data_IF_982482211686
#
_entry.id   IF_982482211686
#
_cell.length_a   1.000
_cell.length_b   1.000
_cell.length_c   1.000
_cell.angle_alpha   90.00
_cell.angle_beta   90.00
_cell.angle_gamma   90.00
#
_symmetry.space_group_name_H-M   'P 1'
#
loop_
_entity.id
_entity.type
_entity.pdbx_description
1 polymer ?
#
# COMPACT_ATOMS: atom_id res chain seq x y z
N UNK A 1 -20.07 37.34 6.27
CA UNK A 1 -21.21 36.18 6.26
C UNK A 1 -21.30 35.32 5.37
N UNK A 2 -21.16 34.21 5.26
CA UNK A 2 -20.52 33.83 4.17
C UNK A 2 -21.88 32.55 4.10
N UNK A 3 -22.77 32.60 3.03
CA UNK A 3 -23.99 32.22 2.77
C UNK A 3 -24.30 30.36 3.10
N UNK A 4 -25.13 30.10 3.67
CA UNK A 4 -25.02 28.71 3.68
C UNK A 4 -25.34 27.66 2.81
N UNK A 5 -25.40 28.30 1.15
CA UNK A 5 -24.95 27.92 -0.10
C UNK A 5 -23.50 27.21 -0.04
N UNK A 6 -22.62 28.27 -0.07
CA UNK A 6 -21.27 27.74 -0.42
C UNK A 6 -20.62 26.78 0.54
N UNK A 7 -20.97 26.40 1.61
CA UNK A 7 -20.15 25.23 2.72
C UNK A 7 -21.28 23.99 1.98
N UNK A 8 -22.11 24.28 1.37
CA UNK A 8 -22.95 22.67 1.01
C UNK A 8 -22.22 22.55 -0.63
N UNK A 9 -21.79 23.45 -1.47
CA UNK A 9 -21.06 23.42 -2.91
C UNK A 9 -19.64 22.76 -2.18
N UNK A 10 -18.81 22.87 -1.39
CA UNK A 10 -17.37 22.40 -0.76
C UNK A 10 -17.49 21.29 -0.39
N UNK A 11 -18.40 21.06 0.62
CA UNK A 11 -19.22 19.76 1.21
C UNK A 11 -19.32 18.38 -0.10
N UNK A 12 -20.28 18.91 -1.46
CA UNK A 12 -20.39 18.36 -2.16
C UNK A 12 -19.16 17.66 -3.27
N UNK A 13 -18.30 18.85 -3.50
CA UNK A 13 -16.87 18.61 -4.00
C UNK A 13 -16.00 17.72 -3.48
N UNK A 14 -15.71 17.56 -1.96
CA UNK A 14 -15.26 16.51 -1.16
C UNK A 14 -16.01 15.60 -1.39
N UNK A 15 -16.96 15.51 -1.32
CA UNK A 15 -17.81 14.31 -1.18
C UNK A 15 -18.51 13.48 -2.73
N UNK A 16 -17.70 13.95 -3.58
CA UNK A 16 -17.80 13.94 -5.14
C UNK A 16 -15.79 13.21 -5.76
N UNK A 17 -15.16 14.11 -4.92
CA UNK A 17 -13.62 13.40 -5.33
C UNK A 17 -13.24 12.11 -4.41
N UNK A 18 -14.19 11.58 -3.57
CA UNK A 18 -13.73 10.59 -2.66
C UNK A 18 -15.31 9.33 -2.64
N UNK A 19 -15.76 9.82 -4.23
CA UNK A 19 -16.93 8.69 -3.98
C UNK A 19 -17.24 7.93 -5.73
N UNK A 20 -15.97 8.41 -6.29
CA UNK A 20 -16.95 8.39 -7.50
C UNK A 20 -15.04 7.43 -8.61
N UNK A 21 -14.54 6.36 -7.89
CA UNK A 21 -14.73 4.78 -8.77
C UNK A 21 -16.19 4.42 -9.01
N UNK A 22 -17.39 5.13 -9.21
CA UNK A 22 -18.26 4.12 -9.75
C UNK A 22 -18.28 3.27 -10.28
N UNK A 23 -19.22 2.56 -9.96
CA UNK A 23 -19.60 1.05 -10.84
C UNK A 23 -19.26 1.41 -12.41
N UNK A 24 -19.45 1.89 -12.70
CA UNK A 24 -19.08 2.15 -14.53
C UNK A 24 -17.58 2.32 -15.01
N UNK A 25 -16.46 2.51 -14.30
CA UNK A 25 -14.97 1.96 -14.24
C UNK A 25 -14.94 0.17 -14.35
N UNK A 26 -15.14 -0.37 -13.45
CA UNK A 26 -15.75 -1.92 -12.84
C UNK A 26 -16.48 -2.60 -13.48
N UNK A 27 -17.67 -1.95 -14.17
CA UNK A 27 -18.29 -2.44 -15.76
C UNK A 27 -17.59 -1.91 -17.19
N UNK A 28 -17.12 -1.47 -17.12
CA UNK A 28 -16.25 -1.33 -18.55
C UNK A 28 -14.63 -1.85 -18.50
N UNK A 29 -14.43 -2.30 -17.36
CA UNK A 29 -13.36 -3.17 -17.23
C UNK A 29 -14.24 -5.14 -17.25
N UNK A 30 -15.16 -4.86 -16.62
CA UNK A 30 -15.50 -6.04 -17.69
C UNK A 30 -16.10 -6.76 -19.01
N UNK A 31 -16.68 -5.25 -19.13
CA UNK A 31 -16.66 -5.14 -20.87
C UNK A 31 -15.74 -5.54 -21.54
N UNK A 32 -14.51 -5.19 -21.16
CA UNK A 32 -13.13 -4.82 -21.80
C UNK A 32 -12.61 -5.99 -22.37
N UNK A 33 -13.17 -6.76 -20.86
CA UNK A 33 -12.54 -8.29 -20.86
C UNK A 33 -13.12 -9.18 -21.32
N UNK A 34 -14.15 -8.68 -22.03
CA UNK A 34 -14.94 -10.02 -23.29
C UNK A 34 -15.00 -9.81 -24.55
N UNK A 35 -14.11 -8.16 -24.96
CA UNK A 35 -14.42 -8.05 -26.50
C UNK A 35 -12.46 -7.89 -26.88
N UNK A 36 -11.60 -8.92 -26.03
CA UNK A 36 -10.48 -9.50 -26.97
C UNK A 36 -10.65 -11.07 -27.25
N UNK A 37 -11.08 -10.81 -28.31
CA UNK A 37 -11.12 -12.24 -28.84
C UNK A 37 -11.14 -11.27 -30.32
N UNK A 38 -9.61 -11.52 -30.81
CA UNK A 38 -9.57 -11.40 -32.11
C UNK A 38 -10.26 -12.64 -32.79
N UNK A 39 -10.19 -12.78 -34.27
CA UNK A 39 -11.07 -13.92 -35.22
C UNK A 39 -10.45 -15.02 -35.46
N UNK A 40 -10.49 -15.68 -34.88
CA UNK A 40 -9.93 -17.20 -35.75
C UNK A 40 -11.08 -17.31 -37.24
N UNK A 41 -10.14 -16.71 -38.17
CA UNK A 41 -10.46 -17.33 -39.68
C UNK A 41 -10.66 -18.77 -39.71
N UNK A 42 -11.59 -18.91 -39.83
CA UNK A 42 -11.54 -21.00 -39.98
C UNK A 42 -12.43 -20.94 -41.44
N UNK A 43 -11.72 -21.65 -42.65
CA UNK A 43 -12.36 -21.93 -43.85
C UNK A 43 -13.45 -23.04 -43.67
N UNK A 44 -14.69 -22.64 -43.94
CA UNK A 44 -15.62 -23.29 -44.39
C UNK A 44 -15.62 -24.22 -45.29
N UNK A 45 -15.20 -25.85 -45.19
CA UNK A 45 -15.40 -26.83 -46.41
C UNK A 45 -17.26 -27.13 -45.87
N UNK A 46 -18.32 -26.78 -47.54
CA UNK A 46 -19.39 -28.04 -47.19
C UNK A 46 -19.65 -29.10 -47.93
N UNK A 47 -19.85 -30.44 -46.81
CA UNK A 47 -20.68 -31.22 -47.49
C UNK A 47 -20.88 -31.73 -46.16
N UNK A 48 -22.35 -32.85 -45.94
CA UNK A 48 -23.59 -33.07 -46.46
C UNK A 48 -24.68 -33.49 -45.42
N UNK A 49 -25.80 -33.44 -45.97
CA UNK A 49 -26.82 -33.71 -45.56
C UNK A 49 -27.39 -35.16 -44.72
N UNK A 50 -28.23 -35.28 -43.95
CA UNK A 50 -28.75 -36.09 -43.39
C UNK A 50 -29.94 -35.57 -42.12
N UNK A 51 -30.89 -36.49 -42.71
CA UNK A 51 -32.28 -36.14 -42.06
C UNK A 51 -32.91 -36.80 -41.08
N UNK A 52 -33.79 -35.98 -40.09
CA UNK A 52 -34.70 -37.00 -39.27
C UNK A 52 -34.69 -36.87 -38.05
N UNK A 53 -35.47 -36.22 -37.43
CA UNK A 53 -37.28 -36.06 -36.92
C UNK A 53 -37.78 -36.44 -35.41
N UNK A 54 -38.54 -35.08 -34.88
CA UNK A 54 -39.58 -35.14 -33.83
C UNK A 54 -39.31 -35.61 -32.72
N UNK A 55 -39.96 -35.38 -31.13
CA UNK A 55 -41.34 -34.60 -30.87
C UNK A 55 -41.17 -34.13 -29.15
N UNK A 56 -41.58 -33.07 -29.08
CA UNK A 56 -42.58 -32.54 -27.96
C UNK A 56 -41.84 -33.10 -26.54
N UNK A 57 -41.70 -31.90 -25.63
CA UNK A 57 -42.37 -31.53 -24.80
C UNK A 57 -42.26 -29.94 -24.13
N UNK A 58 -43.03 -29.09 -23.64
CA UNK A 58 -42.87 -27.98 -23.01
C UNK A 58 -43.24 -28.36 -21.23
N UNK A 59 -43.23 -28.19 -20.27
CA UNK A 59 -43.44 -26.44 -20.23
C UNK A 59 -42.45 -26.06 -18.48
N UNK A 60 -42.01 -24.64 -18.98
CA UNK A 60 -42.59 -23.70 -17.38
C UNK A 60 -40.93 -23.42 -17.03
N UNK A 61 -41.12 -21.95 -16.49
CA UNK A 61 -39.96 -21.17 -15.67
C UNK A 61 -39.17 -20.84 -16.39
N UNK A 62 -38.99 -19.34 -17.01
CA UNK A 62 -37.75 -18.51 -16.75
C UNK A 62 -37.32 -18.40 -15.68
N UNK A 63 -36.22 -18.46 -15.55
CA UNK A 63 -35.08 -18.28 -14.05
C UNK A 63 -34.07 -18.31 -15.08
N UNK A 64 -33.55 -16.69 -14.93
CA UNK A 64 -32.59 -16.03 -15.34
C UNK A 64 -31.37 -16.63 -14.49
N UNK A 65 -30.62 -17.46 -15.08
CA UNK A 65 -29.21 -18.67 -15.01
C UNK A 65 -28.21 -17.37 -15.58
N UNK A 66 -27.79 -16.17 -14.56
CA UNK A 66 -26.80 -16.00 -14.49
C UNK A 66 -25.40 -16.99 -14.30
N UNK A 67 -24.38 -17.15 -15.73
CA UNK A 67 -23.33 -18.18 -15.45
C UNK A 67 -22.83 -18.16 -14.38
N UNK A 68 -22.75 -18.82 -13.59
CA UNK A 68 -22.21 -19.31 -12.63
C UNK A 68 -20.46 -19.41 -13.07
N UNK A 69 -19.88 -17.94 -13.00
CA UNK A 69 -18.84 -18.29 -12.76
C UNK A 69 -18.10 -19.07 -12.26
N UNK A 70 -17.46 -20.46 -12.91
CA UNK A 70 -16.49 -21.09 -12.10
C UNK A 70 -15.30 -20.50 -12.11
N UNK A 71 -15.11 -20.09 -10.89
CA UNK A 71 -14.02 -19.94 -9.87
C UNK A 71 -13.19 -20.87 -10.30
N UNK A 72 -12.14 -20.64 -11.12
CA UNK A 72 -11.35 -22.41 -11.28
C UNK A 72 -10.50 -22.21 -9.99
N UNK A 73 -10.52 -23.46 -9.34
CA UNK A 73 -9.23 -23.45 -8.29
C UNK A 73 -8.41 -23.62 -9.10
N UNK A 74 -7.55 -22.80 -7.79
CA UNK A 74 -6.03 -22.55 -8.29
C UNK A 74 -5.02 -23.50 -8.47
N UNK A 75 -5.28 -24.66 -8.76
CA UNK A 75 -4.36 -25.81 -9.11
C UNK A 75 -3.73 -25.53 -10.38
N UNK A 76 -4.37 -24.76 -11.21
CA UNK A 76 -3.96 -25.44 -12.98
C UNK A 76 -3.23 -23.71 -13.44
N UNK A 77 -2.40 -23.56 -12.91
CA UNK A 77 -1.39 -22.73 -13.88
C UNK A 77 0.29 -22.53 -13.06
N UNK A 78 0.67 -23.57 -12.33
CA UNK A 78 1.93 -23.54 -11.66
C UNK A 78 3.10 -23.87 -12.98
N UNK A 79 3.07 -22.48 -14.58
CA UNK A 79 4.04 -22.20 -14.78
C UNK A 79 5.89 -21.99 -13.52
N UNK A 80 6.97 -22.66 -13.57
CA UNK A 80 7.55 -22.81 -12.67
C UNK A 80 8.50 -21.36 -13.21
N UNK A 81 7.91 -20.11 -13.03
CA UNK A 81 8.80 -19.00 -12.74
C UNK A 81 10.04 -19.48 -11.29
N UNK A 82 11.20 -19.42 -11.28
CA UNK A 82 11.54 -19.70 -9.99
C UNK A 82 11.65 -18.83 -9.64
N UNK A 83 11.18 -19.04 -7.79
CA UNK A 83 10.22 -18.13 -6.90
C UNK A 83 12.06 -17.66 -6.56
N UNK A 84 12.10 -16.47 -7.11
CA UNK A 84 12.86 -14.89 -6.26
C UNK A 84 13.04 -15.54 -4.91
N UNK A 85 14.29 -15.42 -4.01
CA UNK A 85 14.14 -15.03 -2.93
C UNK A 85 13.92 -13.94 -1.89
N UNK A 86 13.68 -13.45 -1.11
CA UNK A 86 12.79 -12.80 -0.40
C UNK A 86 13.47 -11.28 -0.54
N UNK A 87 14.80 -11.54 -0.71
CA UNK A 87 15.68 -9.96 -0.45
C UNK A 87 15.23 -9.49 -1.99
N UNK A 88 15.16 -10.13 -3.02
CA UNK A 88 14.95 -9.93 -4.50
C UNK A 88 13.62 -9.01 -4.49
N UNK A 89 12.84 -9.02 -3.31
CA UNK A 89 11.25 -8.38 -3.28
C UNK A 89 11.50 -7.20 -3.44
N UNK A 90 12.19 -6.55 -2.38
CA UNK A 90 12.41 -4.92 -1.93
C UNK A 90 13.89 -4.38 -2.12
N UNK A 91 14.05 -3.06 -2.63
CA UNK A 91 15.25 -2.34 -3.30
C UNK A 91 14.67 -1.00 -2.55
N UNK A 92 15.90 -0.20 -2.69
CA UNK A 92 15.56 1.20 -2.29
C UNK A 92 15.73 1.76 -3.44
N UNK A 93 13.99 3.01 -4.15
CA UNK A 93 14.16 3.56 -4.78
C UNK A 93 14.81 4.71 -4.64
N UNK A 94 14.94 5.65 -5.83
CA UNK A 94 15.16 7.02 -5.82
C UNK A 94 13.55 7.73 -5.66
N UNK A 95 13.76 8.59 -4.54
CA UNK A 95 12.86 10.06 -4.41
C UNK A 95 12.97 10.69 -5.27
N UNK A 96 13.79 11.26 -6.24
CA UNK A 96 14.13 12.57 -6.82
C UNK A 96 12.93 12.78 -7.67
N UNK A 97 11.96 12.08 -7.88
CA UNK A 97 10.83 12.19 -9.16
C UNK A 97 9.28 12.48 -8.41
N UNK A 98 9.80 12.09 -6.57
CA UNK A 98 8.36 12.12 -6.32
C UNK A 98 8.26 13.67 -5.61
N UNK A 99 7.18 14.20 -6.04
CA UNK A 99 6.06 15.67 -5.59
C UNK A 99 5.77 15.64 -4.29
N UNK A 100 6.65 16.84 -3.64
CA UNK A 100 6.37 17.39 -2.26
C UNK A 100 6.07 18.44 -2.75
N UNK A 101 5.42 19.07 -0.72
CA UNK A 101 5.02 20.85 -0.95
C UNK A 101 6.60 21.24 -1.14
N UNK A 102 6.57 22.47 -1.93
CA UNK A 102 7.45 23.11 -1.96
C UNK A 102 7.83 24.69 -0.64
N UNK A 103 9.21 25.31 -0.60
CA UNK A 103 9.33 25.85 -0.01
C UNK A 103 8.25 26.98 0.52
N UNK A 104 7.23 27.63 -0.99
CA UNK A 104 6.50 28.81 -1.04
C UNK A 104 5.22 27.91 -1.44
N UNK A 105 5.02 26.95 -0.78
CA UNK A 105 3.47 26.13 -1.13
C UNK A 105 2.26 26.49 -0.21
N UNK A 106 2.69 26.84 0.65
CA UNK A 106 1.22 27.77 0.88
C UNK A 106 0.83 29.38 0.80
N UNK A 107 2.14 29.65 -0.37
CA UNK A 107 1.41 30.89 -1.32
C UNK A 107 1.11 30.82 -2.30
N UNK A 108 1.89 29.91 -3.23
CA UNK A 108 1.65 29.27 -4.47
C UNK A 108 1.31 28.06 -5.20
N UNK A 109 1.00 27.41 -3.76
CA UNK A 109 0.80 25.71 -3.63
C UNK A 109 1.31 24.93 -4.91
N UNK A 110 2.62 25.17 -5.31
CA UNK A 110 3.53 24.69 -6.20
C UNK A 110 4.49 23.51 -5.50
N UNK A 111 4.39 22.17 -5.53
CA UNK A 111 4.89 21.07 -5.37
C UNK A 111 6.27 20.96 -6.48
N UNK A 112 7.22 20.67 -5.83
CA UNK A 112 8.54 20.78 -6.29
C UNK A 112 9.27 18.99 -6.12
N UNK A 113 9.91 18.83 -7.03
CA UNK A 113 10.81 17.67 -7.03
C UNK A 113 11.38 17.23 -5.44
N UNK A 114 11.34 15.86 -4.81
CA UNK A 114 11.74 15.70 -3.20
C UNK A 114 13.32 16.01 -3.27
N UNK A 115 14.15 15.35 -4.25
CA UNK A 115 15.94 15.18 -4.67
C UNK A 115 16.05 14.41 -3.63
N UNK A 116 17.17 13.83 -2.76
CA UNK A 116 17.59 12.62 -2.01
C UNK A 116 16.62 12.57 -1.00
N UNK A 117 16.58 11.04 -0.72
CA UNK A 117 15.90 10.43 0.61
C UNK A 117 16.86 10.68 1.52
N UNK A 118 16.58 11.55 2.87
CA UNK A 118 17.16 11.69 4.23
C UNK A 118 17.85 10.45 4.78
N UNK A 119 16.51 9.17 4.87
CA UNK A 119 16.97 7.87 5.43
C UNK A 119 17.55 6.93 4.15
N UNK A 120 17.93 5.68 4.92
CA UNK A 120 18.07 4.44 4.06
C UNK A 120 17.31 3.28 4.76
N UNK A 121 16.73 2.30 3.51
CA UNK A 121 16.30 1.51 3.60
C UNK A 121 16.95 0.48 4.21
N UNK A 122 17.00 -0.77 5.55
CA UNK A 122 17.69 -1.47 5.92
C UNK A 122 17.34 -2.78 5.84
N UNK A 123 16.27 -2.51 5.42
CA UNK A 123 15.59 -4.14 5.55
C UNK A 123 14.15 -4.30 5.52
N UNK A 124 13.64 -5.46 4.72
CA UNK A 124 11.85 -5.28 4.72
C UNK A 124 12.16 -6.78 5.61
N UNK A 125 11.01 -7.30 6.69
CA UNK A 125 10.37 -8.19 6.96
C UNK A 125 9.19 -8.65 6.37
N UNK A 126 8.82 -9.80 6.46
CA UNK A 126 7.50 -10.46 5.32
C UNK A 126 7.16 -11.31 6.59
N UNK A 127 5.99 -10.82 7.39
CA UNK A 127 5.82 -12.25 8.67
C UNK A 127 4.18 -12.41 8.45
N UNK A 128 3.65 -13.49 8.68
CA UNK A 128 2.33 -14.16 8.86
C UNK A 128 2.16 -14.41 10.20
N UNK A 129 0.69 -14.47 10.30
CA UNK A 129 0.15 -15.01 11.54
C UNK A 129 0.28 -16.24 11.65
N UNK A 130 0.38 -16.83 12.85
CA UNK A 130 0.07 -17.96 13.39
C UNK A 130 -0.54 -18.62 14.69
N UNK A 131 -0.65 -19.99 14.36
CA UNK A 131 -1.71 -20.23 15.93
C UNK A 131 -1.34 -19.78 17.19
N UNK A 132 0.05 -19.60 17.91
CA UNK A 132 0.51 -18.82 18.53
C UNK A 132 0.53 -17.25 18.93
N UNK A 133 0.62 -16.64 17.65
CA UNK A 133 0.68 -15.55 17.04
C UNK A 133 -0.31 -15.23 15.75
N UNK A 134 -2.03 -15.04 16.77
CA UNK A 134 -2.85 -14.81 15.88
C UNK A 134 -2.99 -13.33 14.83
N UNK A 135 -3.57 -13.45 13.98
CA UNK A 135 -4.01 -11.80 13.82
C UNK A 135 -3.26 -10.85 13.48
N UNK A 136 -3.55 -9.87 13.99
CA UNK A 136 -2.57 -8.30 14.01
C UNK A 136 -1.60 -8.31 15.07
N UNK A 137 -0.39 -8.08 14.85
CA UNK A 137 0.71 -7.94 15.70
C UNK A 137 0.98 -6.27 15.70
N UNK A 138 0.99 -5.51 17.32
CA UNK A 138 1.03 -4.21 17.38
C UNK A 138 3.22 -4.36 17.62
N UNK A 139 3.44 -3.16 17.69
CA UNK A 139 5.26 -3.01 18.38
C UNK A 139 5.68 -3.78 18.19
N UNK A 140 6.10 -4.40 16.75
CA UNK A 140 7.11 -4.59 16.20
C UNK A 140 8.56 -4.73 16.46
N UNK A 141 8.82 -3.44 16.99
CA UNK A 141 10.00 -2.84 17.70
C UNK A 141 10.41 -3.85 18.41
N UNK A 142 9.34 -4.51 19.92
CA UNK A 142 9.52 -5.28 20.50
C UNK A 142 9.99 -6.79 20.12
N UNK A 143 9.14 -7.35 19.26
CA UNK A 143 9.88 -8.45 18.67
C UNK A 143 11.60 -8.39 17.80
N UNK A 144 11.50 -7.16 17.12
CA UNK A 144 12.95 -6.92 16.95
C UNK A 144 13.89 -7.20 17.69
N UNK A 145 13.50 -6.35 18.83
CA UNK A 145 14.66 -6.19 20.19
C UNK A 145 15.09 -7.58 20.93
N UNK A 146 13.78 -8.91 20.86
CA UNK A 146 13.91 -10.12 21.28
C UNK A 146 14.75 -11.35 20.28
N UNK A 147 14.60 -10.57 18.72
CA UNK A 147 15.62 -11.78 18.12
C UNK A 147 17.18 -11.66 18.18
N UNK A 148 17.79 -13.09 18.20
CA UNK A 148 19.08 -12.82 17.97
C UNK A 148 19.66 -11.89 17.02
N UNK A 149 18.86 -11.96 15.85
CA UNK A 149 19.88 -10.95 15.23
C UNK A 149 19.00 -9.58 15.22
N UNK A 150 18.58 -8.56 15.86
CA UNK A 150 18.29 -7.75 16.55
C UNK A 150 18.36 -6.65 15.30
N UNK A 151 18.08 -6.08 14.44
CA UNK A 151 18.18 -5.12 13.60
C UNK A 151 18.55 -3.57 14.59
N UNK A 152 17.25 -3.43 15.67
CA UNK A 152 17.55 -1.87 16.43
C UNK A 152 18.47 -2.78 17.44
N UNK A 153 18.64 -3.45 17.87
CA UNK A 153 19.71 -3.46 19.27
C UNK A 153 21.24 -3.59 18.32
N UNK A 154 21.45 -4.12 17.21
CA UNK A 154 22.72 -3.89 16.20
C UNK A 154 22.75 -2.18 15.62
N UNK A 155 21.68 -1.82 15.58
CA UNK A 155 21.63 -0.42 15.01
C UNK A 155 22.13 0.79 16.13
N UNK A 156 21.62 0.46 17.23
CA UNK A 156 21.75 1.02 18.62
C UNK A 156 23.52 1.09 19.38
N UNK A 157 24.04 -0.19 18.88
CA UNK A 157 25.51 -0.12 18.82
C UNK A 157 26.42 0.19 18.16
N UNK A 158 26.21 0.05 16.54
CA UNK A 158 26.46 0.66 15.73
C UNK A 158 26.50 2.26 15.58
N UNK A 159 25.26 2.95 15.76
CA UNK A 159 24.85 4.10 15.29
C UNK A 159 24.18 4.76 16.71
N UNK A 160 24.75 5.28 17.59
CA UNK A 160 23.75 5.16 18.83
C UNK A 160 22.79 6.71 18.69
N UNK A 161 23.21 7.48 17.78
CA UNK A 161 22.77 8.58 17.70
C UNK A 161 21.57 8.78 16.61
N UNK A 162 21.31 7.53 15.95
CA UNK A 162 20.52 7.01 14.80
C UNK A 162 19.33 7.17 14.77
N UNK A 163 18.06 7.40 14.61
CA UNK A 163 16.96 6.54 14.49
C UNK A 163 16.70 5.82 13.61
N UNK A 164 16.23 4.97 14.16
CA UNK A 164 14.84 3.44 12.72
C UNK A 164 13.89 4.19 12.99
N UNK A 165 13.26 4.08 12.05
CA UNK A 165 12.06 4.56 11.21
C UNK A 165 11.05 3.26 11.16
N UNK A 166 10.49 2.23 11.77
CA UNK A 166 9.23 1.70 11.22
C UNK A 166 8.35 1.63 10.48
N UNK A 167 7.84 1.11 9.26
CA UNK A 167 6.42 1.27 9.07
C UNK A 167 5.92 0.11 9.29
N UNK A 168 5.01 -0.81 9.57
CA UNK A 168 4.20 -1.85 9.55
C UNK A 168 3.07 -1.68 9.30
N UNK A 169 2.90 -2.58 7.63
CA UNK A 169 1.44 -2.54 6.79
C UNK A 169 0.87 -4.18 7.37
N UNK A 170 -0.04 -4.23 8.09
CA UNK A 170 -0.81 -5.04 9.03
C UNK A 170 -1.75 -5.42 7.87
N UNK A 171 -1.65 -6.06 7.50
CA UNK A 171 -2.27 -6.66 5.59
C UNK A 171 -3.27 -8.14 6.22
N UNK A 172 -4.46 -7.65 6.24
CA UNK A 172 -5.88 -8.48 6.55
C UNK A 172 -5.52 -9.45 5.76
N UNK A 173 -5.99 -10.94 6.13
CA UNK A 173 -6.20 -11.97 5.38
C UNK A 173 -6.12 -13.51 6.00
N UNK A 174 -5.98 -14.27 5.06
CA UNK A 174 -5.83 -15.92 5.35
C UNK A 174 -4.61 -16.25 4.59
N UNK A 175 -3.26 -16.14 5.88
CA UNK A 175 -2.99 -15.72 6.73
C UNK A 175 -3.14 -14.15 6.48
N UNK A 176 -3.29 -13.47 7.98
CA UNK A 176 -3.01 -12.19 8.06
C UNK A 176 -1.43 -12.15 7.78
N UNK A 177 -1.16 -10.72 7.59
CA UNK A 177 0.44 -10.19 7.33
C UNK A 177 0.95 -9.56 7.53
N UNK A 178 2.53 -9.30 7.53
CA UNK A 178 2.98 -8.03 8.51
C UNK A 178 3.68 -7.69 7.17
N UNK A 179 3.90 -6.96 6.63
CA UNK A 179 4.96 -6.56 5.57
C UNK A 179 5.85 -5.11 6.79
N UNK A 180 6.92 -5.19 6.99
CA UNK A 180 7.52 -4.20 8.37
C UNK A 180 9.20 -3.93 7.44
N UNK A 181 8.65 -2.75 6.78
CA UNK A 181 10.03 -1.66 6.25
C UNK A 181 10.75 -1.20 7.57
N UNK A 182 11.78 -0.95 7.68
CA UNK A 182 12.92 -0.65 8.06
C UNK A 182 13.95 0.49 7.78
N UNK A 183 13.75 1.81 8.25
CA UNK A 183 14.97 2.89 7.48
C UNK A 183 15.92 3.40 8.51
N UNK A 184 16.86 3.64 8.40
CA UNK A 184 17.99 4.22 8.88
C UNK A 184 17.85 5.95 8.48
N UNK A 185 17.46 6.75 9.72
CA UNK A 185 17.51 7.96 9.78
C UNK A 185 18.88 8.47 10.40
N UNK A 186 19.86 9.02 9.83
CA UNK A 186 20.94 9.64 10.36
C UNK A 186 21.05 10.73 10.64
N UNK A 187 21.67 10.84 11.83
CA UNK A 187 21.32 12.31 13.06
C UNK A 187 21.41 13.14 12.25
N UNK A 188 23.23 13.19 11.84
CA UNK A 188 23.83 14.11 10.72
C UNK A 188 22.92 14.67 9.49
N UNK A 189 22.21 13.34 9.18
CA UNK A 189 21.11 14.31 7.83
C UNK A 189 19.84 14.45 8.72
N UNK A 190 19.39 14.25 9.85
CA UNK A 190 18.39 15.00 10.12
C UNK A 190 18.40 16.62 10.37
N UNK A 191 19.88 16.53 11.60
CA UNK A 191 20.22 17.98 11.83
C UNK A 191 20.51 18.77 11.07
N UNK A 192 21.11 18.54 9.66
CA UNK A 192 21.21 19.39 8.41
C UNK A 192 19.65 20.30 8.12
N UNK A 193 18.71 19.53 8.16
CA UNK A 193 17.31 20.33 8.05
C UNK A 193 16.45 20.73 9.01
N UNK A 194 16.26 22.06 9.22
CA UNK A 194 15.97 22.16 10.69
C UNK A 194 15.04 22.24 10.78
N UNK A 195 13.92 22.15 9.72
CA UNK A 195 12.58 22.44 9.02
C UNK A 195 11.81 21.09 9.23
N UNK A 196 12.61 20.14 8.81
CA UNK A 196 12.32 18.39 8.69
C UNK A 196 12.19 18.20 10.25
N UNK A 197 13.54 18.52 10.89
CA UNK A 197 13.97 17.82 12.23
C UNK A 197 13.14 18.28 13.51
N UNK A 198 12.85 20.08 13.04
CA UNK A 198 11.58 20.16 14.11
C UNK A 198 10.24 19.60 14.28
N UNK A 199 10.16 19.34 12.78
CA UNK A 199 8.29 18.24 12.60
C UNK A 199 8.62 17.34 12.89
N UNK A 200 9.81 16.15 12.88
CA UNK A 200 9.98 15.12 13.13
C UNK A 200 10.16 14.75 14.36
N UNK A 201 11.17 16.09 15.09
CA UNK A 201 11.17 15.66 16.94
C UNK A 201 9.48 15.90 17.44
N UNK A 202 8.65 16.69 17.19
CA UNK A 202 7.21 17.08 17.54
C UNK A 202 6.77 15.31 17.32
N UNK A 203 7.08 14.72 15.89
CA UNK A 203 6.10 13.52 15.45
C UNK A 203 6.71 12.41 16.45
N UNK A 204 8.07 12.22 16.88
CA UNK A 204 8.86 11.57 17.61
C UNK A 204 8.20 11.72 19.20
N UNK A 205 6.80 12.04 19.56
CA UNK A 205 6.13 11.83 21.18
C UNK A 205 5.20 10.50 21.12
N UNK A 206 5.41 9.60 22.43
CA UNK A 206 4.45 8.95 22.95
C UNK A 206 3.31 9.43 24.03
N UNK A 207 3.43 10.85 24.37
CA UNK A 207 2.15 11.45 24.74
C UNK A 207 0.33 11.11 23.65
N UNK A 208 0.33 10.33 24.94
CA UNK A 208 -1.43 10.43 23.79
C UNK A 208 -2.30 11.60 23.68
N UNK A 209 -1.95 12.89 23.69
CA UNK A 209 -2.36 13.74 22.44
C UNK A 209 -1.29 14.37 21.43
N UNK A 210 -0.48 13.37 21.49
CA UNK A 210 0.56 13.52 19.94
C UNK A 210 -0.31 12.84 18.86
N UNK A 211 -1.30 11.87 19.10
CA UNK A 211 -1.84 11.03 17.84
C UNK A 211 -2.12 12.23 17.12
N UNK A 212 -3.45 12.83 18.02
CA UNK A 212 -3.75 13.71 16.82
C UNK A 212 -3.17 14.03 15.74
N UNK A 213 -1.78 14.75 16.05
CA UNK A 213 -1.06 15.38 15.44
C UNK A 213 -0.29 14.43 14.36
N UNK A 214 0.08 13.09 15.08
CA UNK A 214 0.97 12.03 13.81
C UNK A 214 0.24 11.40 12.81
N UNK A 215 -0.71 11.24 12.96
CA UNK A 215 -2.02 11.11 12.53
C UNK A 215 -2.69 11.91 11.13
N UNK A 216 -2.27 13.50 11.38
CA UNK A 216 -2.37 14.43 10.60
C UNK A 216 -1.25 14.84 9.41
N UNK A 217 0.03 14.60 9.89
CA UNK A 217 1.23 14.58 9.39
C UNK A 217 1.71 13.51 8.55
N UNK A 218 1.86 12.19 9.22
CA UNK A 218 2.29 11.15 8.35
C UNK A 218 1.41 10.78 6.97
N UNK A 219 2.44 10.70 5.67
CA UNK A 219 1.77 10.73 4.86
C UNK A 219 2.97 9.21 3.74
N UNK A 220 2.22 8.64 2.71
CA UNK A 220 2.40 8.08 1.90
C UNK A 220 2.31 8.38 0.45
N UNK A 221 3.52 8.21 -0.10
CA UNK A 221 3.42 8.89 -1.69
C UNK A 221 3.64 7.26 -2.53
N UNK A 222 2.56 6.68 -2.81
CA UNK A 222 2.27 5.53 -3.36
C UNK A 222 2.62 5.95 -5.01
N UNK A 223 3.67 4.98 -5.63
CA UNK A 223 3.77 5.09 -7.24
C UNK A 223 3.77 3.62 -7.59
N UNK A 224 2.55 3.32 -8.73
CA UNK A 224 3.03 1.82 -9.74
C UNK A 224 3.89 2.16 -10.59
N UNK A 225 4.97 1.60 -10.60
CA UNK A 225 6.33 1.53 -11.50
C UNK A 225 5.97 0.74 -12.50
N UNK A 226 5.40 -0.57 -12.11
CA UNK A 226 5.18 -1.50 -13.10
C UNK A 226 4.28 -2.34 -12.62
N UNK A 227 2.79 -2.65 -13.58
CA UNK A 227 1.42 -3.44 -13.24
C UNK A 227 0.74 -3.47 -14.24
N UNK A 228 -0.21 -4.66 -14.03
CA UNK A 228 -1.39 -4.36 -15.21
C UNK A 228 -2.11 -3.16 -14.81
N UNK A 229 -2.72 -2.77 -16.32
CA UNK A 229 -3.02 -1.23 -16.36
C UNK A 229 -4.24 -0.99 -15.48
N UNK A 230 -5.26 -2.40 -15.22
CA UNK A 230 -6.25 -2.08 -14.37
C UNK A 230 -6.04 -1.65 -13.02
N UNK A 231 -4.50 -1.69 -12.23
CA UNK A 231 -3.89 -2.04 -11.39
C UNK A 231 -3.96 -0.28 -11.24
N UNK A 232 -3.18 -0.14 -12.24
CA UNK A 232 -2.54 1.35 -12.15
C UNK A 232 -3.69 2.26 -12.32
N UNK A 233 -5.41 2.40 -12.80
CA UNK A 233 -6.12 2.95 -12.80
C UNK A 233 -6.93 2.78 -11.51
N UNK A 234 -7.09 1.73 -10.74
CA UNK A 234 -7.89 1.15 -9.20
C UNK A 234 -7.12 2.17 -8.30
N UNK A 235 -5.70 1.88 -8.57
CA UNK A 235 -4.93 2.89 -7.13
C UNK A 235 -4.64 4.09 -7.50
N UNK A 236 -4.58 5.07 -6.45
CA UNK A 236 -4.60 6.78 -5.97
C UNK A 236 -2.84 6.94 -6.05
N UNK A 237 -2.96 6.99 -7.73
CA UNK A 237 -1.47 8.08 -7.40
C UNK A 237 -0.95 9.45 -7.04
N UNK A 238 -1.17 9.23 -5.38
CA UNK A 238 -1.64 10.88 -5.16
C UNK A 238 -1.63 10.28 -3.51
N UNK A 239 -0.26 11.81 -2.87
CA UNK A 239 0.19 11.58 -1.65
C UNK A 239 -1.28 11.07 -0.72
N UNK A 240 -1.17 10.58 0.44
CA UNK A 240 -2.52 10.54 1.27
C UNK A 240 -1.73 10.65 2.79
N UNK A 241 -2.28 11.50 3.31
CA UNK A 241 -2.22 11.31 4.90
C UNK A 241 -3.16 10.34 5.36
N UNK A 242 -2.66 9.07 5.91
CA UNK A 242 -2.91 7.81 6.43
C UNK A 242 -3.47 7.83 7.85
N UNK A 243 -3.20 8.88 8.41
CA UNK A 243 -3.86 8.62 10.19
C UNK A 243 -5.65 9.07 9.83
N UNK A 244 -5.90 10.07 8.53
CA UNK A 244 -7.13 10.35 7.94
C UNK A 244 -8.47 9.28 7.88
N UNK A 245 -7.29 8.26 7.26
CA UNK A 245 -7.88 6.85 6.53
C UNK A 245 -7.76 5.91 7.14
N UNK A 246 -6.28 5.42 7.84
CA UNK A 246 -6.46 4.06 8.60
C UNK A 246 -6.33 4.43 10.32
N UNK A 247 -6.57 3.51 10.87
CA UNK A 247 -6.18 3.92 12.30
C UNK A 247 -4.65 3.22 12.41
N UNK A 248 -4.51 3.85 12.97
CA UNK A 248 -2.60 3.97 12.94
C UNK A 248 -2.12 3.90 14.66
N UNK A 249 -1.20 3.02 15.25
CA UNK A 249 -0.75 3.08 15.71
C UNK A 249 0.95 3.93 16.51
N UNK A 250 1.01 4.61 16.91
CA UNK A 250 3.10 5.10 17.26
C UNK A 250 3.84 4.82 18.27
N UNK A 251 4.68 4.35 18.09
CA UNK A 251 5.50 3.74 19.43
C UNK A 251 6.99 4.35 19.01
N UNK A 252 7.61 5.09 20.57
CA UNK A 252 8.89 5.53 20.29
C UNK A 252 9.67 5.08 20.90
N UNK A 253 10.70 4.75 20.72
CA UNK A 253 11.44 3.83 21.86
C UNK A 253 12.87 4.80 21.73
N UNK A 254 14.10 4.17 22.26
CA UNK A 254 15.17 4.84 22.44
C UNK A 254 15.87 5.24 21.28
N UNK A 255 15.96 4.64 19.97
CA UNK A 255 16.31 4.50 18.85
C UNK A 255 15.37 4.54 17.62
N UNK A 256 14.42 3.90 18.01
CA UNK A 256 13.58 3.97 16.49
C UNK A 256 11.71 4.79 17.10
N UNK A 257 10.90 4.72 15.98
CA UNK A 257 9.91 5.32 15.63
C UNK A 257 8.94 4.35 14.76
N UNK A 258 8.22 3.64 15.52
CA UNK A 258 7.18 3.09 14.46
C UNK A 258 5.82 3.15 14.36
N UNK A 259 5.51 3.35 13.43
CA UNK A 259 4.01 3.25 12.52
C UNK A 259 3.37 2.11 12.43
N UNK A 260 2.35 1.30 12.96
CA UNK A 260 1.50 0.52 12.36
C UNK A 260 0.31 0.69 11.98
N UNK A 261 0.44 0.41 10.59
CA UNK A 261 -1.00 0.98 10.03
C UNK A 261 -1.76 -0.14 9.63
N UNK A 262 -3.23 -0.01 10.39
CA UNK A 262 -4.07 -1.20 10.23
C UNK A 262 -4.92 -0.94 9.06
N UNK A 263 -4.82 -1.84 7.68
CA UNK A 263 -5.30 -1.71 6.40
C UNK A 263 -6.80 -2.49 6.73
N UNK A 264 -7.17 -2.98 7.81
CA UNK A 264 -8.60 -3.64 8.02
C UNK A 264 -9.37 -2.73 8.90
N UNK A 265 -8.71 -1.60 8.76
CA UNK A 265 -9.65 0.33 9.91
C UNK A 265 -10.22 0.46 8.43
N UNK A 266 -10.16 0.33 7.04
CA UNK A 266 -10.55 0.81 6.07
C UNK A 266 -10.96 0.13 4.67
N UNK A 267 -12.27 0.03 4.78
CA UNK A 267 -12.74 -0.36 3.76
C UNK A 267 -12.62 -0.63 2.04
N UNK A 268 -11.85 0.67 2.13
CA UNK A 268 -11.34 1.20 0.46
C UNK A 268 -9.89 0.55 0.61
N UNK A 269 -8.95 1.17 1.62
CA UNK A 269 -7.75 0.41 1.91
C UNK A 269 -7.39 -1.44 1.86
N UNK A 270 -8.54 -2.06 2.80
CA UNK A 270 -8.94 -2.94 2.48
C UNK A 270 -9.00 -3.54 1.25
N UNK A 271 -10.01 -3.28 0.07
CA UNK A 271 -10.22 -3.36 -1.08
C UNK A 271 -8.99 -3.67 -2.11
N UNK A 272 -8.00 -2.29 -1.98
CA UNK A 272 -7.24 -1.84 -2.61
C UNK A 272 -5.81 -3.05 -2.47
N UNK A 273 -5.90 -3.22 -1.03
CA UNK A 273 -4.62 -4.28 -0.80
C UNK A 273 -5.06 -5.75 -1.30
N UNK A 274 -6.18 -6.09 -1.24
CA UNK A 274 -7.08 -7.36 -1.45
C UNK A 274 -7.07 -7.38 -2.77
N UNK A 275 -6.99 -6.40 -3.74
CA UNK A 275 -6.56 -6.08 -5.08
C UNK A 275 -5.31 -6.89 -5.86
N UNK A 276 -4.19 -5.59 -5.17
CA UNK A 276 -2.68 -5.82 -5.18
C UNK A 276 -2.26 -7.33 -4.67
N UNK A 277 -2.86 -8.09 -3.63
CA UNK A 277 -2.63 -8.97 -2.76
C UNK A 277 -2.86 -10.52 -4.29
N UNK A 278 -4.01 -10.32 -5.18
CA UNK A 278 -4.37 -11.42 -6.66
C UNK A 278 -3.13 -11.13 -7.62
N UNK A 279 -2.54 -9.61 -7.89
CA UNK A 279 -1.69 -9.14 -8.63
C UNK A 279 -0.26 -8.99 -8.22
N UNK A 280 0.29 -9.19 -6.71
CA UNK A 280 1.25 -8.70 -5.77
C UNK A 280 2.61 -9.52 -6.79
N UNK A 281 2.50 -10.47 -7.49
CA UNK A 281 4.02 -10.89 -8.33
C UNK A 281 4.05 -10.34 -9.60
N UNK A 282 3.30 -9.67 -10.34
CA UNK A 282 3.05 -8.39 -11.26
C UNK A 282 3.10 -7.34 -11.37
N UNK A 283 3.31 -7.07 -9.83
CA UNK A 283 3.18 -5.62 -9.42
C UNK A 283 4.44 -4.84 -8.85
N UNK A 284 5.40 -3.96 -9.12
CA UNK A 284 6.24 -2.88 -9.02
C UNK A 284 5.73 -1.92 -8.38
N UNK A 285 5.65 -1.40 -6.88
CA UNK A 285 5.51 -0.36 -6.37
C UNK A 285 6.40 -0.01 -5.42
N UNK A 286 6.72 1.71 -5.85
CA UNK A 286 7.33 2.62 -4.45
C UNK A 286 6.05 2.86 -3.61
N UNK A 287 6.48 2.95 -2.46
CA UNK A 287 6.04 3.61 -1.57
C UNK A 287 7.44 4.76 -0.77
N UNK A 288 7.05 6.15 -0.82
CA UNK A 288 7.91 7.26 -0.28
C UNK A 288 7.37 7.52 0.98
N UNK A 289 7.90 7.92 2.32
CA UNK A 289 7.13 8.57 3.26
C UNK A 289 7.81 10.04 3.37
N UNK A 290 7.08 10.88 4.03
CA UNK A 290 7.20 12.21 4.27
C UNK A 290 5.84 12.46 5.35
N UNK A 291 6.41 13.30 5.93
CA UNK A 291 5.67 14.46 7.28
C UNK A 291 5.19 15.12 6.11
N UNK A 292 3.98 15.82 6.65
CA UNK A 292 3.11 17.04 6.28
C UNK A 292 3.57 18.52 6.83
N UNK A 293 4.24 19.38 6.35
CA UNK A 293 4.25 20.80 6.33
C UNK A 293 3.12 21.47 6.00
N UNK A 294 2.83 22.48 6.91
CA UNK A 294 1.50 23.11 7.03
C UNK A 294 2.21 24.10 7.08
N UNK A 295 3.08 24.57 8.04
CA UNK A 295 3.68 26.67 7.44
C UNK A 295 5.21 26.31 7.05
N UNK A 296 5.75 27.43 7.03
CA UNK A 296 6.71 28.46 6.12
C UNK A 296 7.77 27.51 7.28
N UNK A 297 7.45 27.52 8.58
CA UNK A 297 8.90 26.67 9.24
C UNK A 297 8.72 25.14 9.38
N UNK A 298 7.85 24.63 8.51
CA UNK A 298 7.69 22.72 8.44
C UNK A 298 8.09 22.54 6.54
N UNK A 299 8.07 23.68 5.90
CA UNK A 299 8.55 23.36 4.43
C UNK A 299 9.54 23.79 3.67
N UNK A 300 10.47 23.38 2.83
CA UNK A 300 9.91 22.02 2.38
C UNK A 300 10.09 20.92 2.86
N UNK A 301 8.80 20.09 2.14
CA UNK A 301 8.48 18.85 2.61
C UNK A 301 9.64 17.97 2.05
N UNK A 302 10.38 16.89 2.75
CA UNK A 302 11.25 15.92 2.37
C UNK A 302 11.12 14.88 2.71
N UNK A 303 10.88 13.59 1.52
CA UNK A 303 11.09 12.22 1.66
C UNK A 303 12.49 11.51 2.88
N UNK A 304 11.65 11.19 3.68
CA UNK A 304 12.48 10.29 4.58
C UNK A 304 12.77 8.80 4.43
N UNK A 305 11.63 7.98 3.97
CA UNK A 305 11.92 7.01 3.63
C UNK A 305 11.63 6.22 1.87
N UNK A 306 12.20 5.51 1.73
CA UNK A 306 11.37 4.87 0.10
C UNK A 306 11.89 3.29 0.13
N UNK A 307 10.43 2.84 -0.33
CA UNK A 307 10.68 1.49 -0.61
C UNK A 307 10.31 1.39 -1.78
N UNK A 308 10.94 -0.03 -2.81
CA UNK A 308 10.48 -0.57 -3.79
C UNK A 308 9.72 -1.84 -3.39
N UNK A 309 8.77 -2.26 -3.71
CA UNK A 309 8.15 -3.64 -3.61
C UNK A 309 8.14 -4.30 -4.93
N UNK A 310 9.06 -5.41 -5.19
CA UNK A 310 9.06 -5.71 -6.83
C UNK A 310 8.59 -7.28 -6.94
N UNK A 311 6.99 -7.69 -7.57
CA UNK A 311 6.68 -8.82 -7.60
C UNK A 311 6.64 -9.34 -5.94
N UNK A 312 5.98 -8.46 -5.22
CA UNK A 312 5.66 -9.12 -3.97
C UNK A 312 4.89 -10.44 -3.45
N UNK A 313 5.63 -11.67 -3.34
CA UNK A 313 4.54 -12.54 -2.76
C UNK A 313 4.71 -12.59 -1.43
N UNK A 314 3.16 -12.42 -1.33
CA UNK A 314 2.74 -12.74 0.48
C UNK A 314 2.81 -14.21 0.73
N UNK A 315 2.70 -15.02 0.12
CA UNK A 315 3.31 -16.15 0.42
C UNK A 315 4.57 -16.79 0.82
N UNK A 316 5.49 -15.98 0.63
CA UNK A 316 6.82 -16.29 0.92
C UNK A 316 7.07 -15.45 1.96
N UNK A 317 6.15 -15.10 3.23
CA UNK A 317 6.03 -14.72 4.89
C UNK A 317 6.57 -15.85 5.60
N UNK A 318 7.40 -15.42 6.68
CA UNK A 318 7.66 -16.59 7.22
C UNK A 318 6.63 -15.87 8.39
N UNK A 319 6.84 -17.16 9.14
CA UNK A 319 6.27 -17.23 10.57
C UNK A 319 6.55 -15.82 11.44
N UNK A 320 5.29 -15.09 12.04
CA UNK A 320 6.05 -13.88 12.96
C UNK A 320 6.83 -15.10 14.07
N UNK A 321 7.37 -14.38 14.48
CA UNK A 321 8.41 -14.76 16.10
C UNK A 321 7.47 -14.56 17.31
N UNK A 322 7.69 -15.72 18.37
CA UNK A 322 6.76 -15.62 19.23
C UNK A 322 7.15 -14.13 20.03
N UNK A 323 6.38 -13.44 20.95
CA UNK A 323 6.77 -12.68 22.00
C UNK A 323 7.01 -13.11 23.38
N UNK A 324 6.96 -14.93 23.14
CA UNK A 324 7.60 -15.21 23.96
C UNK A 324 9.26 -16.22 24.17
N UNK A 325 9.87 -15.94 24.64
CA UNK A 325 10.93 -17.50 24.37
C UNK A 325 10.90 -18.84 24.13
#
# INVERSE_FOLDING_TARGET
MATACDIAADALGIFLEGLLLPCETLLALLVCSLSSAAPAIRHYAPTNMGTKTNAETLPATLTTALPRLHVRSPEETKQCQARLPMLDLFSEPSSSETLVRGLSYTIDGKKVRAGDCLGTLLHVDMWKATDEMPGRQDHIAELDLRRPQSLLASSAKAHPDDTIFIVNLQVPGTPFVHVVSYWRLPAEGLSGDTKFAGLFSQFQSNEPEAQAFQDARFKLVPTIVDGPWLIKAAVPQKPAITGSKLTQRYFVGRNYVEVDMDIGSSAIASNIVSLCRGYAERLVVDLSLTLQGNSEAELPERIFGSVRFSHLDLALATAIPPRSP
#
